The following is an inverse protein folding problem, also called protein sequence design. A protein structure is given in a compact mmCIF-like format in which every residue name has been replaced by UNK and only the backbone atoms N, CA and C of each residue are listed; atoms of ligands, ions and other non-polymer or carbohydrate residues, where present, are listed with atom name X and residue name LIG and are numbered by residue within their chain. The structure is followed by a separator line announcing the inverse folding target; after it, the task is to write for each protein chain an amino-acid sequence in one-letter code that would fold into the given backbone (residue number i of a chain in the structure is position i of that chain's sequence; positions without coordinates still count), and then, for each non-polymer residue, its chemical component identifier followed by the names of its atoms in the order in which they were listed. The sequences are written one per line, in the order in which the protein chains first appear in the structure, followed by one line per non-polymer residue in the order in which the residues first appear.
data_IF_813209448348
#
_entry.id   IF_813209448348
#
_cell.length_a   1.000
_cell.length_b   1.000
_cell.length_c   1.000
_cell.angle_alpha   90.00
_cell.angle_beta   90.00
_cell.angle_gamma   90.00
#
_symmetry.space_group_name_H-M   'P 1'
#
loop_
_entity.id
_entity.type
_entity.pdbx_description
1 polymer ?
#
# COMPACT_ATOMS: atom_id res chain seq x y z
N UNK A 1 -6.65 -32.70 -7.01
CA UNK A 1 -7.23 -31.48 -6.41
C UNK A 1 -6.23 -30.41 -5.46
N UNK A 2 -5.96 -29.25 -5.40
CA UNK A 2 -5.10 -28.53 -4.77
C UNK A 2 -6.18 -27.00 -4.07
N UNK A 3 -6.38 -26.97 -3.15
CA UNK A 3 -7.71 -25.76 -2.07
C UNK A 3 -7.23 -24.63 -2.74
N UNK A 4 -8.46 -24.60 -2.98
CA UNK A 4 -7.95 -22.89 -3.88
C UNK A 4 -8.41 -21.96 -2.66
N UNK A 5 -7.71 -20.80 -2.14
CA UNK A 5 -7.94 -19.57 -1.59
C UNK A 5 -8.63 -19.00 -2.13
N UNK A 6 -9.77 -18.90 -2.21
CA UNK A 6 -11.18 -17.44 -2.60
C UNK A 6 -10.99 -16.57 -1.46
N UNK A 7 -10.50 -15.39 -1.64
CA UNK A 7 -10.92 -14.35 -1.32
C UNK A 7 -12.11 -13.48 -1.47
N UNK A 8 -13.05 -13.26 -0.68
CA UNK A 8 -14.46 -12.27 -1.10
C UNK A 8 -13.97 -10.86 -1.46
N UNK A 9 -13.62 -10.75 -2.73
CA UNK A 9 -13.30 -9.13 -3.34
C UNK A 9 -14.60 -8.75 -3.73
N UNK A 10 -14.81 -7.74 -2.36
CA UNK A 10 -16.30 -7.47 -2.63
C UNK A 10 -15.50 -5.76 -3.34
N UNK A 11 -15.54 -5.94 -4.63
CA UNK A 11 -15.19 -4.99 -5.79
C UNK A 11 -16.82 -3.60 -5.65
N UNK A 12 -16.15 -2.79 -4.49
CA UNK A 12 -17.22 -1.18 -4.85
C UNK A 12 -16.98 -0.54 -5.95
N UNK A 13 -16.88 -0.73 -7.04
CA UNK A 13 -16.85 0.58 -7.81
C UNK A 13 -17.30 1.53 -7.59
N UNK A 14 -16.36 2.75 -6.89
CA UNK A 14 -16.83 3.60 -6.96
C UNK A 14 -16.97 4.74 -8.40
N UNK A 15 -18.05 5.08 -8.64
CA UNK A 15 -18.66 5.29 -9.92
C UNK A 15 -17.66 7.12 -10.04
N UNK A 16 -17.32 7.25 -10.91
CA UNK A 16 -16.60 8.48 -11.16
C UNK A 16 -17.21 9.76 -10.85
N UNK A 17 -17.30 10.59 -9.60
CA UNK A 17 -17.47 11.60 -8.98
C UNK A 17 -18.99 11.38 -7.59
N UNK A 18 -18.64 9.76 -7.25
CA UNK A 18 -19.23 9.98 -6.01
C UNK A 18 -18.24 9.50 -4.36
N UNK A 19 -18.28 10.62 -3.48
CA UNK A 19 -17.63 10.75 -2.33
C UNK A 19 -17.43 9.16 -1.75
N UNK A 20 -16.30 8.57 -1.56
CA UNK A 20 -16.28 7.09 -0.94
C UNK A 20 -16.50 7.03 0.11
N UNK A 21 -17.46 6.54 0.54
CA UNK A 21 -17.52 6.34 2.01
C UNK A 21 -16.73 4.68 2.65
N UNK A 22 -15.68 4.88 3.25
CA UNK A 22 -15.64 3.09 3.34
C UNK A 22 -15.91 2.80 4.35
N UNK A 23 -17.00 1.64 4.74
CA UNK A 23 -17.91 1.60 5.64
C UNK A 23 -18.35 -0.29 5.16
N UNK A 24 -17.88 -0.93 6.68
CA UNK A 24 -18.39 -2.34 6.26
C UNK A 24 -19.86 -2.66 6.50
N UNK A 25 -20.07 -3.80 5.84
CA UNK A 25 -21.46 -4.59 6.34
C UNK A 25 -20.97 -5.29 7.91
N UNK A 26 -21.84 -5.40 8.82
CA UNK A 26 -21.64 -5.55 10.23
C UNK A 26 -20.81 -7.10 10.02
N UNK A 27 -19.63 -6.99 10.87
CA UNK A 27 -19.00 -8.50 11.27
C UNK A 27 -19.87 -8.56 12.81
N UNK A 28 -20.84 -9.71 12.51
CA UNK A 28 -21.68 -10.24 13.53
C UNK A 28 -20.54 -11.21 14.11
N UNK A 29 -20.05 -11.23 15.70
CA UNK A 29 -19.38 -12.25 16.47
C UNK A 29 -20.79 -12.99 16.19
N UNK A 30 -20.44 -14.13 16.03
CA UNK A 30 -21.09 -15.40 16.02
C UNK A 30 -21.55 -15.80 17.33
N UNK A 31 -22.34 -14.91 17.95
CA UNK A 31 -23.18 -15.25 19.61
C UNK A 31 -23.72 -16.92 19.53
N UNK A 32 -23.65 -17.33 18.50
CA UNK A 32 -24.53 -19.28 18.99
C UNK A 32 -23.68 -20.23 19.66
N UNK A 33 -22.58 -19.30 20.90
CA UNK A 33 -22.24 -20.29 21.71
C UNK A 33 -21.61 -20.09 22.97
N UNK A 34 -22.56 -20.43 24.40
CA UNK A 34 -22.03 -20.23 25.10
C UNK A 34 -21.22 -21.45 26.03
N UNK A 35 -20.31 -21.04 25.44
CA UNK A 35 -18.76 -22.23 25.84
C UNK A 35 -17.98 -21.38 27.03
N UNK A 36 -18.54 -21.59 28.51
CA UNK A 36 -18.00 -21.12 30.05
C UNK A 36 -16.40 -21.40 29.95
N UNK A 37 -15.33 -20.69 29.18
CA UNK A 37 -13.84 -20.18 29.33
C UNK A 37 -13.68 -20.79 27.86
N UNK A 38 -13.66 -20.12 26.98
CA UNK A 38 -12.60 -19.98 26.06
C UNK A 38 -12.00 -18.42 25.68
N UNK A 39 -10.51 -18.20 25.31
CA UNK A 39 -10.16 -17.39 25.40
C UNK A 39 -10.96 -16.34 23.91
N UNK A 40 -11.27 -14.71 23.50
CA UNK A 40 -11.82 -14.57 22.81
C UNK A 40 -11.04 -14.43 22.03
N UNK A 41 -11.27 -15.66 20.55
CA UNK A 41 -10.21 -15.18 19.39
C UNK A 41 -10.78 -13.70 18.68
N UNK A 42 -9.05 -13.33 18.64
CA UNK A 42 -8.64 -11.81 17.70
C UNK A 42 -8.98 -12.40 16.26
N UNK A 43 -9.73 -11.43 15.41
CA UNK A 43 -10.37 -11.85 14.45
C UNK A 43 -9.35 -10.90 13.28
N UNK A 44 -8.45 -11.57 12.47
CA UNK A 44 -7.56 -10.98 11.89
C UNK A 44 -8.07 -10.66 10.46
N UNK A 45 -8.29 -9.40 10.01
CA UNK A 45 -8.85 -9.10 8.32
C UNK A 45 -7.76 -8.04 7.61
N UNK A 46 -7.97 -8.29 6.17
CA UNK A 46 -7.68 -7.31 5.42
C UNK A 46 -8.42 -7.05 4.19
N UNK A 47 -8.09 -5.87 4.08
CA UNK A 47 -8.62 -5.29 2.62
C UNK A 47 -7.87 -4.07 2.01
N UNK A 48 -7.78 -4.45 0.30
CA UNK A 48 -7.43 -3.54 -0.80
C UNK A 48 -8.50 -2.75 -1.31
N UNK A 49 -8.33 -1.58 -1.28
CA UNK A 49 -9.23 -0.63 -1.86
C UNK A 49 -8.31 0.71 -2.69
N UNK A 50 -8.57 -0.01 -4.47
CA UNK A 50 -8.53 0.66 -5.17
C UNK A 50 -8.97 2.20 -5.59
N UNK A 51 -8.49 3.57 -5.22
CA UNK A 51 -8.47 4.64 -5.58
C UNK A 51 -8.26 5.37 -6.78
N UNK A 52 -9.42 5.43 -7.69
CA UNK A 52 -9.18 6.61 -8.71
C UNK A 52 -8.41 7.48 -8.67
N UNK A 53 -7.75 8.20 -9.97
CA UNK A 53 -6.92 9.71 -9.91
C UNK A 53 -7.95 10.80 -9.24
N UNK A 54 -9.11 10.95 -9.27
CA UNK A 54 -10.25 12.04 -8.65
C UNK A 54 -10.80 11.26 -7.16
N UNK A 55 -10.14 10.38 -6.47
CA UNK A 55 -11.10 10.10 -5.49
C UNK A 55 -10.81 10.93 -4.21
N UNK A 56 -12.12 11.25 -3.68
CA UNK A 56 -11.91 12.41 -2.69
C UNK A 56 -13.30 11.30 -1.94
N UNK A 57 -13.34 10.89 -0.10
CA UNK A 57 -13.96 10.24 0.50
C UNK A 57 -14.20 10.65 2.01
N UNK A 58 -14.71 9.59 2.54
CA UNK A 58 -14.55 9.51 4.48
C UNK A 58 -14.10 8.08 4.91
N UNK A 59 -13.06 8.11 5.48
CA UNK A 59 -13.04 7.13 6.54
C UNK A 59 -13.18 7.17 7.39
N UNK A 60 -13.69 5.47 7.67
CA UNK A 60 -14.96 5.50 8.87
C UNK A 60 -14.31 4.19 9.69
N UNK A 61 -14.40 4.15 11.12
CA UNK A 61 -14.62 2.84 11.65
C UNK A 61 -15.38 2.13 11.27
N UNK A 62 -14.07 0.71 11.53
CA UNK A 62 -15.34 -0.59 11.27
C UNK A 62 -17.16 -0.52 12.01
N UNK A 63 -17.72 -0.80 11.43
CA UNK A 63 -19.37 -1.34 11.25
C UNK A 63 -19.64 0.00 11.73
N UNK A 64 -19.59 0.89 11.27
CA UNK A 64 -20.24 2.60 10.90
C UNK A 64 -21.51 2.20 10.21
N UNK A 65 -22.59 2.90 10.76
CA UNK A 65 -22.78 3.91 11.89
C UNK A 65 -22.88 3.15 13.29
N UNK A 66 -22.74 1.56 13.52
CA UNK A 66 -22.85 1.23 14.78
C UNK A 66 -21.91 1.34 15.69
N UNK A 67 -21.45 0.71 16.81
CA UNK A 67 -20.24 1.00 17.55
C UNK A 67 -19.24 0.00 16.71
N UNK A 68 -17.81 0.28 16.67
CA UNK A 68 -16.79 -0.08 16.76
C UNK A 68 -16.72 -1.61 17.43
N UNK A 69 -16.01 -3.04 16.37
CA UNK A 69 -16.12 -4.50 17.01
C UNK A 69 -14.72 -4.25 17.77
N UNK A 70 -14.80 -4.93 18.96
CA UNK A 70 -13.78 -5.25 20.16
C UNK A 70 -13.15 -6.30 19.48
N UNK A 71 -11.87 -6.83 19.61
CA UNK A 71 -10.98 -7.99 19.59
C UNK A 71 -11.02 -8.12 17.69
N UNK A 72 -10.84 -6.97 16.87
CA UNK A 72 -10.47 -7.11 15.62
C UNK A 72 -9.42 -6.57 15.49
N UNK A 73 -8.63 -6.90 15.05
CA UNK A 73 -7.36 -6.50 13.69
C UNK A 73 -7.34 -6.47 12.34
N UNK A 74 -7.65 -5.03 12.25
CA UNK A 74 -8.08 -4.93 10.55
C UNK A 74 -7.19 -4.18 9.88
N UNK A 75 -6.76 -4.24 8.66
CA UNK A 75 -5.84 -3.31 7.48
C UNK A 75 -6.36 -3.01 6.29
N UNK A 76 -6.61 -1.66 6.13
CA UNK A 76 -6.92 -1.07 4.81
C UNK A 76 -5.87 -0.97 4.02
N UNK A 77 -5.63 -1.37 2.43
CA UNK A 77 -4.32 -0.88 1.81
C UNK A 77 -5.30 -0.36 0.81
N UNK A 78 -4.97 1.23 1.45
CA UNK A 78 -5.68 2.11 0.11
C UNK A 78 -4.34 2.10 -1.01
N UNK A 79 -4.79 1.89 -2.16
CA UNK A 79 -4.00 2.03 -3.40
C UNK A 79 -4.30 3.47 -4.44
N UNK A 80 -3.67 4.21 -4.98
CA UNK A 80 -3.89 4.88 -6.01
C UNK A 80 -3.12 4.41 -7.26
N UNK A 81 -3.35 5.30 -8.24
CA UNK A 81 -3.08 5.16 -9.57
C UNK A 81 -1.44 6.00 -9.22
N UNK A 82 -0.61 5.09 -10.17
CA UNK A 82 1.10 5.48 -10.09
C UNK A 82 0.83 7.05 -10.52
N UNK A 83 2.07 7.92 -9.99
CA UNK A 83 2.16 9.18 -10.21
C UNK A 83 1.06 10.08 -9.36
N UNK A 84 0.22 9.20 -8.50
CA UNK A 84 -0.49 9.99 -7.40
C UNK A 84 0.28 9.97 -5.78
N UNK A 85 -0.12 10.44 -4.71
CA UNK A 85 -0.33 10.87 -3.85
C UNK A 85 -1.61 10.59 -2.62
N UNK A 86 -1.81 9.71 -1.29
CA UNK A 86 -2.66 9.91 -0.89
C UNK A 86 -2.84 10.81 0.40
N UNK A 87 -3.62 11.73 -0.13
CA UNK A 87 -3.47 12.41 1.31
C UNK A 87 -4.77 12.04 2.19
N UNK A 88 -4.40 11.64 3.55
CA UNK A 88 -5.11 11.19 4.82
C UNK A 88 -5.67 12.07 5.84
N UNK A 89 -6.14 12.49 6.39
CA UNK A 89 -6.86 13.84 6.92
C UNK A 89 -7.31 13.03 8.49
N UNK A 90 -7.00 12.59 9.55
CA UNK A 90 -7.36 12.02 10.48
C UNK A 90 -7.92 13.05 11.48
N UNK A 91 -8.80 12.87 12.42
CA UNK A 91 -9.64 13.50 13.12
C UNK A 91 -9.76 13.00 14.47
N UNK A 92 -9.76 13.81 15.76
CA UNK A 92 -10.10 13.02 17.02
C UNK A 92 -9.31 12.30 16.97
N UNK A 93 -7.61 12.62 16.66
CA UNK A 93 -6.59 11.55 17.21
C UNK A 93 -5.59 12.44 17.85
N UNK A 94 -4.64 12.01 18.32
CA UNK A 94 -3.17 12.34 19.03
C UNK A 94 -2.14 11.13 18.67
N UNK A 95 -0.94 11.26 18.50
CA UNK A 95 0.12 10.48 17.99
C UNK A 95 0.52 10.18 19.06
N UNK A 96 0.86 8.82 19.18
CA UNK A 96 1.28 7.72 20.40
C UNK A 96 2.65 7.43 19.93
N UNK A 97 3.56 7.48 20.91
CA UNK A 97 4.97 6.94 21.25
C UNK A 97 5.16 5.86 20.85
N UNK A 98 4.10 4.94 21.42
CA UNK A 98 4.28 3.25 22.08
C UNK A 98 3.05 2.81 20.95
N UNK A 99 3.20 1.86 20.39
CA UNK A 99 2.16 0.87 20.13
C UNK A 99 0.90 1.04 20.18
N UNK A 100 0.57 1.21 21.67
CA UNK A 100 -0.47 0.95 22.14
C UNK A 100 -1.15 2.29 22.74
N UNK A 101 -2.61 2.26 23.41
CA UNK A 101 -3.26 3.06 23.69
C UNK A 101 -3.62 3.53 25.53
N UNK A 102 -3.35 4.09 26.23
CA UNK A 102 -3.69 3.93 27.61
C UNK A 102 -5.27 3.09 27.98
N UNK A 103 -5.71 2.39 29.18
CA UNK A 103 -7.01 2.02 29.22
C UNK A 103 -7.26 1.01 28.43
N UNK A 104 -6.74 0.37 27.90
CA UNK A 104 -7.42 -0.69 26.87
C UNK A 104 -8.11 0.00 25.68
N UNK A 105 -7.87 0.67 25.60
CA UNK A 105 -8.43 1.39 24.07
C UNK A 105 -7.80 0.41 23.14
N UNK A 106 -8.35 0.76 21.82
CA UNK A 106 -7.38 -0.16 20.70
C UNK A 106 -6.49 1.21 20.22
N UNK A 107 -6.27 0.60 18.94
CA UNK A 107 -5.11 1.42 18.40
C UNK A 107 -5.09 1.82 16.83
N UNK A 108 -4.89 3.18 16.35
CA UNK A 108 -5.05 2.86 14.72
C UNK A 108 -3.16 2.97 14.46
N UNK A 109 -3.27 2.46 13.55
CA UNK A 109 -1.41 2.60 13.38
C UNK A 109 -1.44 3.13 11.83
N UNK A 110 -0.99 3.94 11.52
CA UNK A 110 -0.75 4.32 9.86
C UNK A 110 0.46 4.03 9.31
N UNK A 111 0.87 3.32 7.98
CA UNK A 111 2.36 2.90 7.85
C UNK A 111 2.40 3.66 6.45
N UNK A 112 3.23 3.84 5.78
CA UNK A 112 3.62 3.58 4.62
C UNK A 112 5.34 3.20 4.36
N UNK A 113 5.25 2.06 3.61
CA UNK A 113 6.53 1.60 3.70
C UNK A 113 7.22 2.22 3.01
N UNK A 114 7.09 3.08 2.05
CA UNK A 114 8.01 4.37 0.95
C UNK A 114 8.16 5.01 1.60
N UNK A 115 8.27 5.76 2.80
CA UNK A 115 8.61 7.17 3.52
C UNK A 115 9.97 6.33 4.21
N UNK A 116 11.13 6.74 3.94
CA UNK A 116 12.14 6.64 4.63
C UNK A 116 13.31 5.31 4.31
N UNK A 117 13.70 4.83 4.00
CA UNK A 117 14.62 3.37 3.99
C UNK A 117 13.75 2.02 4.16
N UNK A 118 12.80 2.10 5.69
CA UNK A 118 12.76 0.88 6.03
C UNK A 118 10.76 1.24 6.38
N UNK A 119 10.65 2.65 5.32
CA UNK A 119 9.40 2.84 5.62
C UNK A 119 9.19 3.67 7.20
N UNK A 120 7.53 4.58 7.57
CA UNK A 120 7.31 5.25 8.21
C UNK A 120 6.51 4.82 9.22
N UNK A 121 5.68 4.74 10.39
CA UNK A 121 5.14 4.25 11.08
C UNK A 121 4.75 5.36 12.15
N UNK A 122 2.99 5.83 11.74
CA UNK A 122 2.37 6.55 13.54
C UNK A 122 1.09 5.49 14.02
N UNK A 123 1.40 5.68 15.30
CA UNK A 123 0.44 4.99 15.95
C UNK A 123 -0.25 6.15 16.62
N UNK A 124 -1.72 6.02 16.81
CA UNK A 124 -2.60 6.80 16.76
C UNK A 124 -3.68 6.40 18.19
N UNK A 125 -3.72 7.39 19.34
CA UNK A 125 -4.92 7.35 19.81
C UNK A 125 -5.87 7.82 19.86
N UNK A 126 -7.45 7.55 19.91
CA UNK A 126 -8.36 8.47 20.41
C UNK A 126 -8.39 10.03 21.44
N UNK A 127 -8.48 10.95 20.56
CA UNK A 127 -8.55 12.21 21.40
C UNK A 127 -9.55 13.08 21.55
N UNK A 128 -10.16 13.44 22.37
CA UNK A 128 -11.24 13.66 22.80
C UNK A 128 -11.14 15.23 22.38
N UNK A 129 -9.95 16.18 22.55
CA UNK A 129 -9.74 17.37 22.83
C UNK A 129 -9.89 17.98 21.05
N UNK A 130 -10.10 16.99 20.12
CA UNK A 130 -10.16 17.26 18.41
C UNK A 130 -9.23 17.52 17.84
N UNK A 131 -8.15 16.78 17.82
CA UNK A 131 -7.06 17.60 16.88
C UNK A 131 -6.99 16.23 15.50
N UNK A 132 -6.54 17.13 15.09
CA UNK A 132 -6.47 16.89 13.54
C UNK A 132 -4.98 16.63 12.77
N UNK A 133 -4.71 15.25 11.98
CA UNK A 133 -3.54 14.97 11.87
C UNK A 133 -3.49 14.30 10.36
N UNK A 134 -2.81 15.18 9.45
CA UNK A 134 -2.43 14.95 7.80
C UNK A 134 -1.46 14.13 8.09
N UNK A 135 -1.67 12.90 6.99
CA UNK A 135 -0.73 12.39 6.72
C UNK A 135 -0.80 12.32 5.07
N UNK A 136 -0.04 12.15 4.33
CA UNK A 136 0.47 12.22 2.98
C UNK A 136 1.49 11.22 3.08
N UNK A 137 1.40 10.54 1.38
CA UNK A 137 1.97 9.20 1.45
C UNK A 137 3.06 9.35 0.48
N UNK A 138 3.76 8.80 0.49
CA UNK A 138 5.44 8.96 -0.15
C UNK A 138 5.00 8.73 -1.86
N UNK A 139 4.56 7.56 -1.72
CA UNK A 139 4.32 6.86 -3.60
C UNK A 139 2.37 6.76 -2.91
N UNK A 140 2.15 6.01 -3.58
CA UNK A 140 0.55 5.63 -3.94
C UNK A 140 -0.17 4.83 -3.01
N UNK A 141 0.52 4.54 -2.16
CA UNK A 141 -0.13 3.62 -1.54
C UNK A 141 0.44 3.80 0.14
N UNK A 142 -1.14 3.86 0.93
CA UNK A 142 -0.85 3.95 2.60
C UNK A 142 -1.52 3.07 3.01
N UNK A 143 -1.17 2.51 3.95
CA UNK A 143 -1.82 1.14 4.95
C UNK A 143 -2.77 1.81 6.17
N UNK A 144 -3.69 1.64 7.02
CA UNK A 144 -4.51 2.09 8.19
C UNK A 144 -4.55 0.75 8.55
N UNK A 145 -4.59 0.70 9.41
CA UNK A 145 -5.19 -0.49 10.45
C UNK A 145 -5.57 -0.23 12.06
N UNK A 146 -6.52 -0.61 12.02
CA UNK A 146 -7.60 -0.91 13.62
C UNK A 146 -7.58 -2.00 14.37
N UNK A 147 -6.96 -1.47 15.67
CA UNK A 147 -6.35 -2.92 16.44
C UNK A 147 -7.07 -2.80 17.61
N UNK A 148 -8.06 -3.18 17.78
CA UNK A 148 -8.90 -3.12 19.12
C UNK A 148 -9.01 -4.13 20.07
N UNK A 149 -8.96 -3.91 21.50
CA UNK A 149 -8.95 -5.07 22.46
C UNK A 149 -10.44 -5.18 22.85
N UNK A 150 -10.58 -4.51 24.16
CA UNK A 150 -11.65 -5.04 24.64
C UNK A 150 -12.68 -3.84 24.37
N UNK A 151 -12.34 -2.49 23.66
CA UNK A 151 -13.07 -1.93 23.20
C UNK A 151 -12.85 -1.43 21.83
N UNK A 152 -13.99 -1.25 20.84
CA UNK A 152 -13.49 -0.95 19.63
C UNK A 152 -12.82 0.16 18.98
N UNK A 153 -12.20 0.24 18.04
CA UNK A 153 -11.58 1.70 17.67
C UNK A 153 -12.15 2.25 16.57
N UNK A 154 -12.26 3.96 16.97
CA UNK A 154 -12.96 4.60 16.71
C UNK A 154 -12.07 5.41 15.82
N UNK A 155 -12.79 5.82 14.24
CA UNK A 155 -11.82 6.43 12.77
C UNK A 155 -12.61 7.33 12.69
N UNK A 156 -12.13 8.33 12.02
CA UNK A 156 -12.56 9.66 11.33
C UNK A 156 -11.66 10.20 10.71
N UNK A 157 -11.86 10.20 9.41
CA UNK A 157 -10.93 10.67 8.25
C UNK A 157 -12.02 11.40 6.95
N UNK A 158 -10.65 11.54 6.06
CA UNK A 158 -10.73 11.70 4.63
C UNK A 158 -10.20 11.87 3.85
N UNK A 159 -10.24 11.07 3.10
CA UNK A 159 -8.90 10.80 1.40
C UNK A 159 -9.17 11.52 0.65
N UNK A 160 -8.12 11.78 0.33
CA UNK A 160 -8.07 12.64 -0.91
C UNK A 160 -7.03 12.42 -2.28
N UNK A 161 -6.80 11.94 -3.18
CA UNK A 161 -5.87 11.53 -4.06
C UNK A 161 -5.46 12.70 -4.47
N UNK A 162 -3.99 12.94 -5.01
CA UNK A 162 -3.76 13.88 -5.33
C UNK A 162 -2.54 13.84 -6.32
N UNK A 163 -2.45 14.23 -7.48
CA UNK A 163 -1.23 14.21 -8.32
C UNK A 163 -0.12 14.46 -7.63
N UNK A 164 0.90 13.74 -8.23
CA UNK A 164 2.26 13.78 -7.66
C UNK A 164 3.44 14.41 -8.97
N UNK A 165 3.76 15.45 -8.96
CA UNK A 165 4.78 15.99 -9.95
C UNK A 165 5.91 14.85 -10.02
N UNK A 166 6.55 15.27 -8.55
CA UNK A 166 7.45 14.75 -8.50
C UNK A 166 8.12 13.19 -8.48
N UNK A 167 6.68 12.22 -8.43
CA UNK A 167 7.09 11.29 -8.70
C UNK A 167 8.30 10.54 -9.51
N UNK A 168 8.17 10.83 -10.27
CA UNK A 168 9.98 10.37 -11.06
C UNK A 168 10.72 10.63 -10.38
N UNK A 169 11.02 11.87 -9.67
CA UNK A 169 12.23 12.12 -9.08
C UNK A 169 12.23 11.30 -7.48
N UNK A 170 10.81 10.99 -6.95
CA UNK A 170 11.00 10.14 -5.84
C UNK A 170 11.42 8.36 -6.31
N UNK A 171 11.02 8.15 -7.17
CA UNK A 171 11.58 6.43 -7.98
C UNK A 171 12.95 6.54 -8.17
N UNK A 172 13.22 7.84 -8.54
CA UNK A 172 14.82 8.18 -8.77
C UNK A 172 15.62 8.44 -7.88
N UNK A 173 15.58 8.68 -6.81
CA UNK A 173 16.26 8.60 -5.23
C UNK A 173 16.58 7.68 -4.94
N UNK A 174 16.80 6.46 -5.32
CA UNK A 174 18.23 5.78 -5.30
C UNK A 174 19.44 5.74 -6.30
N UNK A 175 19.24 6.64 -6.64
CA UNK A 175 20.63 7.16 -7.83
C UNK A 175 21.40 8.26 -8.04
N UNK A 176 21.53 8.71 -6.16
CA UNK A 176 22.69 9.64 -6.57
C UNK A 176 24.05 8.60 -5.94
N UNK A 177 24.73 8.55 -7.41
CA UNK A 177 26.02 7.89 -7.18
C UNK A 177 26.33 6.23 -7.18
N UNK A 178 26.01 5.78 -8.83
CA UNK A 178 27.18 4.61 -8.98
C UNK A 178 26.27 3.13 -9.04
N UNK A 179 25.94 2.75 -10.43
CA UNK A 179 25.52 1.68 -10.38
C UNK A 179 23.85 1.52 -10.83
N UNK A 180 22.89 1.18 -11.75
CA UNK A 180 21.64 0.62 -11.91
C UNK A 180 21.61 -0.45 -11.14
N UNK A 181 20.81 -0.66 -10.22
CA UNK A 181 21.18 -1.77 -9.18
C UNK A 181 19.71 -2.49 -10.03
N UNK A 182 20.38 -3.48 -10.48
CA UNK A 182 19.87 -3.93 -11.47
C UNK A 182 18.33 -5.02 -10.90
N UNK A 183 18.12 -5.52 -9.54
CA UNK A 183 17.46 -6.19 -8.72
C UNK A 183 16.23 -5.46 -7.53
N UNK A 184 16.09 -3.86 -8.38
CA UNK A 184 15.13 -3.02 -7.56
C UNK A 184 14.05 -2.54 -8.35
N UNK A 185 12.87 -3.02 -8.38
CA UNK A 185 12.14 -4.15 -7.47
C UNK A 185 12.50 -5.63 -8.27
N UNK A 186 12.74 -6.45 -7.27
CA UNK A 186 12.82 -7.69 -7.30
C UNK A 186 12.24 -8.57 -8.76
N UNK A 187 13.00 -9.01 -10.00
CA UNK A 187 12.13 -9.10 -10.61
C UNK A 187 11.96 -11.06 -11.11
N UNK A 188 12.51 -11.30 -9.83
CA UNK A 188 12.68 -12.98 -9.61
C UNK A 188 11.38 -13.74 -9.02
N UNK A 189 10.71 -14.41 -9.99
CA UNK A 189 9.37 -14.75 -9.86
C UNK A 189 9.42 -16.15 -8.69
N UNK A 190 8.11 -16.45 -8.05
CA UNK A 190 8.54 -17.59 -7.35
C UNK A 190 9.04 -17.79 -5.84
N UNK A 191 9.17 -16.19 -5.17
CA UNK A 191 10.13 -16.09 -4.02
C UNK A 191 11.77 -15.97 -4.58
N UNK A 192 12.13 -16.14 -5.73
CA UNK A 192 13.51 -16.05 -6.16
C UNK A 192 14.25 -14.56 -5.74
N UNK A 193 15.38 -14.96 -5.46
CA UNK A 193 16.39 -14.01 -4.66
C UNK A 193 17.28 -13.35 -6.12
N UNK A 194 17.07 -12.69 -6.29
CA UNK A 194 17.74 -11.32 -7.18
C UNK A 194 19.01 -11.56 -6.78
N UNK A 195 19.99 -11.33 -7.47
CA UNK A 195 21.49 -11.65 -7.77
C UNK A 195 21.90 -10.53 -8.77
N UNK A 196 22.96 -9.21 -8.54
CA UNK A 196 22.92 -8.71 -9.46
C UNK A 196 24.59 -8.98 -9.68
N UNK A 197 24.99 -9.26 -10.29
CA UNK A 197 26.79 -9.39 -10.86
C UNK A 197 26.88 -8.54 -12.31
N UNK A 198 27.41 -7.01 -12.11
CA UNK A 198 27.45 -6.10 -12.57
C UNK A 198 26.32 -5.95 -13.45
N UNK A 199 26.51 -6.15 -14.92
CA UNK A 199 25.54 -5.83 -15.96
C UNK A 199 24.42 -6.59 -15.97
N UNK A 200 24.59 -8.01 -15.02
CA UNK A 200 23.47 -9.27 -15.31
C UNK A 200 23.14 -9.37 -14.20
N UNK A 201 21.59 -9.94 -14.06
CA UNK A 201 20.56 -10.46 -13.38
C UNK A 201 20.75 -11.66 -13.06
N UNK A 202 20.79 -12.56 -11.92
CA UNK A 202 20.62 -13.65 -12.02
C UNK A 202 19.66 -14.33 -11.37
N UNK A 203 18.87 -15.30 -11.50
CA UNK A 203 17.95 -15.51 -10.20
C UNK A 203 18.01 -16.38 -9.09
N UNK A 204 18.47 -16.98 -8.18
CA UNK A 204 18.51 -17.62 -7.21
C UNK A 204 17.61 -18.22 -6.69
N UNK A 205 17.03 -19.68 -6.86
CA UNK A 205 15.64 -19.99 -6.67
C UNK A 205 15.95 -20.33 -5.46
N UNK A 206 15.14 -21.01 -4.11
CA UNK A 206 15.24 -21.83 -3.14
C UNK A 206 15.22 -23.43 -3.29
N UNK A 207 15.71 -24.07 -2.68
CA UNK A 207 16.12 -26.05 -3.48
C UNK A 207 14.89 -26.64 -3.74
N UNK A 208 13.31 -25.68 -3.76
CA UNK A 208 12.44 -26.50 -4.19
C UNK A 208 11.82 -26.07 -5.52
N UNK A 209 12.71 -25.31 -6.26
CA UNK A 209 12.48 -24.46 -7.89
C UNK A 209 13.79 -24.52 -8.63
N UNK A 210 13.82 -25.56 -9.97
CA UNK A 210 15.23 -25.44 -10.35
C UNK A 210 14.47 -24.19 -11.71
N UNK A 211 15.25 -23.80 -12.18
CA UNK A 211 15.46 -22.76 -13.74
C UNK A 211 16.84 -22.61 -13.81
N UNK A 212 17.76 -23.02 -14.56
CA UNK A 212 18.70 -22.44 -15.64
C UNK A 212 18.36 -21.75 -16.67
N UNK A 213 17.72 -20.42 -16.91
CA UNK A 213 17.24 -19.53 -17.61
C UNK A 213 18.46 -18.77 -18.23
N UNK A 214 19.17 -18.43 -18.81
CA UNK A 214 20.26 -17.63 -19.49
C UNK A 214 19.84 -16.80 -20.70
N UNK A 215 19.27 -15.52 -20.23
CA UNK A 215 18.61 -14.91 -21.17
C UNK A 215 19.65 -13.27 -21.30
N UNK A 216 20.58 -13.70 -22.94
CA UNK A 216 21.57 -12.91 -22.90
C UNK A 216 20.13 -11.44 -23.71
N UNK A 217 19.81 -10.65 -23.10
CA UNK A 217 19.34 -9.15 -23.95
C UNK A 217 20.63 -8.44 -24.52
N UNK A 218 21.26 -8.37 -25.80
CA UNK A 218 21.31 -7.51 -26.09
C UNK A 218 21.06 -6.00 -26.61
N UNK A 219 21.60 -5.13 -25.80
CA UNK A 219 20.89 -3.86 -26.44
C UNK A 219 21.92 -3.34 -27.65
N UNK A 220 21.38 -3.19 -28.65
CA UNK A 220 21.36 -2.47 -29.64
C UNK A 220 21.49 -1.39 -29.51
N UNK A 221 22.52 -0.30 -29.22
CA UNK A 221 22.42 1.01 -29.51
C UNK A 221 22.51 1.33 -30.67
N UNK A 222 22.31 2.29 -31.19
CA UNK A 222 22.35 2.90 -32.66
C UNK A 222 22.60 4.43 -32.26
N UNK A 223 23.56 4.88 -32.32
CA UNK A 223 24.04 6.53 -32.54
C UNK A 223 24.09 6.26 -34.37
N UNK A 224 23.06 7.30 -34.65
CA UNK A 224 23.60 7.86 -35.78
C UNK A 224 23.21 9.10 -36.32
N UNK A 225 24.12 10.37 -36.51
CA UNK A 225 24.18 11.47 -36.23
C UNK A 225 23.14 12.38 -37.53
N UNK A 226 23.28 13.18 -37.85
CA UNK A 226 23.13 14.29 -38.56
C UNK A 226 22.96 14.10 -40.17
N UNK A 227 22.00 14.83 -40.78
CA UNK A 227 21.67 14.64 -42.22
C UNK A 227 22.90 16.17 -43.04
N UNK A 228 23.56 15.69 -44.05
CA UNK A 228 24.27 16.70 -44.79
C UNK A 228 23.62 15.94 -45.97
N UNK A 229 23.57 17.29 -46.83
CA UNK A 229 23.16 17.29 -48.51
C UNK A 229 23.93 17.14 -49.08
N UNK A 230 24.22 16.29 -49.80
CA UNK A 230 24.47 16.56 -51.48
C UNK A 230 23.56 16.66 -52.75
N UNK A 231 24.15 17.50 -53.23
CA UNK A 231 23.77 17.78 -55.16
C UNK A 231 23.52 16.49 -55.55
N UNK A 232 22.60 16.75 -56.69
CA UNK A 232 22.28 15.96 -57.82
C UNK A 232 23.40 16.71 -58.89
N UNK A 233 24.29 15.90 -59.28
CA UNK A 233 24.74 16.23 -61.04
C UNK A 233 24.30 15.51 -62.21
N UNK A 234 24.10 16.34 -62.86
CA UNK A 234 23.29 15.86 -64.03
C UNK A 234 24.13 15.66 -65.26
N UNK A 235 23.61 14.68 -66.21
CA UNK A 235 24.34 14.29 -67.71
C UNK A 235 24.92 13.04 -67.62
N UNK A 236 24.42 11.75 -68.43
CA UNK A 236 24.06 12.06 -69.82
C UNK A 236 23.51 11.12 -70.64
#
# INVERSE_FOLDING_TARGET
MSPRCRSYHSILEGGAGEELILAFPSIRPDLDHPTFGVGVNLVHEERIINLSSVSTGVLLHLNYPSPPPPHVDYIEHLVAPLGSVILLELYRVILSEEPFCPGGAGVIEVSDNYADMNGTWWFLCEDSVGETLAITSFLNTIHVRQRSEQFGVRLNGTIQVKKDTNYKLKLLRGSEESSVESCLPNPCKNGGKCVSSGSRQTCQCTSHFTGSGQWSLEVKSRVSASPQLTVAEESN
#
